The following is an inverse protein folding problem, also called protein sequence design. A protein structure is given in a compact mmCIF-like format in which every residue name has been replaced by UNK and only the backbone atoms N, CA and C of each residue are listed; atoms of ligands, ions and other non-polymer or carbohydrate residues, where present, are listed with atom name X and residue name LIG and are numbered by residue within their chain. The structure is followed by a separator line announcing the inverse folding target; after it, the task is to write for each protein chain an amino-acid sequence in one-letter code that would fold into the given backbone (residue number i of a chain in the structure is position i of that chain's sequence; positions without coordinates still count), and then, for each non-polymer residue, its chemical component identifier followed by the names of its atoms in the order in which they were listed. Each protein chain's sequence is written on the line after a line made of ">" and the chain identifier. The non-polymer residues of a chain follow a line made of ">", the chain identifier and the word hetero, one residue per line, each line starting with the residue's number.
data_IF_653957091761
#
_entry.id   IF_653957091761
#
_cell.length_a   1.000
_cell.length_b   1.000
_cell.length_c   1.000
_cell.angle_alpha   90.00
_cell.angle_beta   90.00
_cell.angle_gamma   90.00
#
_symmetry.space_group_name_H-M   'P 1'
#
loop_
_entity.id
_entity.type
_entity.pdbx_description
1 polymer ?
#
# COMPACT_ATOMS: atom_id res chain seq x y z
N UNK A 1 -27.87 -2.66 -25.81
CA UNK A 1 -26.51 -2.44 -25.46
C UNK A 1 -26.33 -4.43 -24.70
N UNK A 2 -25.97 -5.04 -25.23
CA UNK A 2 -25.74 -6.39 -24.48
C UNK A 2 -24.29 -6.02 -23.64
N UNK A 3 -25.19 -6.20 -22.25
CA UNK A 3 -24.13 -6.22 -21.05
C UNK A 3 -23.31 -7.08 -20.93
N UNK A 4 -23.94 -8.37 -21.46
CA UNK A 4 -23.37 -9.57 -21.17
C UNK A 4 -21.49 -9.55 -21.42
N UNK A 5 -21.66 -9.24 -22.34
CA UNK A 5 -19.71 -9.26 -22.55
C UNK A 5 -19.03 -8.22 -21.67
N UNK A 6 -19.35 -7.08 -21.42
CA UNK A 6 -18.90 -6.28 -20.26
C UNK A 6 -18.49 -6.74 -18.76
N UNK A 7 -19.77 -7.60 -18.40
CA UNK A 7 -19.75 -8.49 -17.28
C UNK A 7 -18.92 -9.50 -17.30
N UNK A 8 -18.37 -10.64 -17.99
CA UNK A 8 -17.82 -11.49 -18.73
C UNK A 8 -16.27 -10.81 -18.22
N UNK A 9 -15.60 -9.72 -19.42
CA UNK A 9 -14.40 -9.40 -19.20
C UNK A 9 -14.25 -8.79 -17.71
N UNK A 10 -15.14 -7.99 -16.93
CA UNK A 10 -15.30 -7.14 -15.85
C UNK A 10 -14.90 -8.69 -15.16
N UNK A 11 -15.44 -9.51 -14.83
CA UNK A 11 -15.31 -10.95 -14.16
C UNK A 11 -14.04 -11.38 -14.34
N UNK A 12 -13.26 -11.44 -15.54
CA UNK A 12 -11.92 -12.12 -15.89
C UNK A 12 -11.02 -11.17 -15.10
N UNK A 13 -11.30 -9.53 -15.47
CA UNK A 13 -10.41 -8.49 -15.13
C UNK A 13 -10.06 -8.87 -13.98
N UNK A 14 -11.24 -8.62 -12.77
CA UNK A 14 -11.18 -8.91 -11.61
C UNK A 14 -10.37 -10.05 -10.76
N UNK A 15 -10.85 -10.78 -11.70
CA UNK A 15 -9.78 -12.36 -11.44
C UNK A 15 -8.40 -12.44 -11.18
N UNK A 16 -8.42 -12.01 -12.53
CA UNK A 16 -6.86 -11.66 -13.40
C UNK A 16 -5.96 -10.68 -11.71
N UNK A 17 -6.25 -9.65 -11.83
CA UNK A 17 -5.84 -8.52 -10.58
C UNK A 17 -5.99 -9.18 -9.38
N UNK A 18 -6.76 -10.07 -9.15
CA UNK A 18 -6.25 -10.98 -7.80
C UNK A 18 -5.47 -12.12 -7.77
N UNK A 19 -5.51 -12.45 -8.82
CA UNK A 19 -4.12 -13.64 -9.10
C UNK A 19 -3.11 -12.88 -9.35
N UNK A 20 -2.72 -11.78 -9.52
CA UNK A 20 -1.71 -10.51 -9.80
C UNK A 20 -1.94 -10.27 -7.96
N UNK A 21 -2.34 -10.72 -6.80
CA UNK A 21 -2.70 -9.58 -6.24
C UNK A 21 -2.49 -8.79 -5.67
N UNK A 22 -3.03 -7.71 -6.98
CA UNK A 22 -3.01 -6.41 -7.12
C UNK A 22 -4.30 -6.30 -6.34
N UNK A 23 -5.54 -7.26 -5.81
CA UNK A 23 -6.45 -7.17 -5.11
C UNK A 23 -6.46 -8.07 -4.39
N UNK A 24 -6.87 -7.64 -2.99
CA UNK A 24 -6.39 -8.77 -1.65
C UNK A 24 -8.21 -8.27 -1.22
N UNK A 25 -8.71 -9.39 -1.44
CA UNK A 25 -9.67 -10.61 -0.38
C UNK A 25 -9.11 -10.46 1.55
N UNK A 26 -8.42 -11.06 1.24
CA UNK A 26 -8.19 -11.04 2.95
C UNK A 26 -7.21 -10.17 3.10
N UNK A 27 -6.31 -9.98 4.69
CA UNK A 27 -5.46 -9.46 5.20
C UNK A 27 -3.72 -10.18 4.61
N UNK A 28 -3.53 -9.33 4.32
CA UNK A 28 -1.57 -9.97 3.96
C UNK A 28 -0.65 -10.06 5.05
N UNK A 29 -0.28 -11.46 5.02
CA UNK A 29 0.30 -11.92 6.72
C UNK A 29 1.90 -10.96 6.57
N UNK A 30 2.02 -10.40 5.09
CA UNK A 30 3.18 -10.08 5.15
C UNK A 30 3.06 -7.92 4.27
N UNK A 31 4.41 -7.41 4.71
CA UNK A 31 4.12 -5.97 4.23
C UNK A 31 4.30 -5.71 2.69
N UNK A 32 3.42 -5.55 2.11
CA UNK A 32 3.38 -5.26 0.52
C UNK A 32 3.67 -4.14 0.23
N UNK A 33 4.31 -3.12 1.29
CA UNK A 33 4.99 -1.65 0.33
C UNK A 33 6.01 -1.61 -0.58
N UNK A 34 7.21 -2.82 -0.23
CA UNK A 34 8.51 -2.85 -1.33
C UNK A 34 7.28 -3.66 -2.12
N UNK A 35 6.63 -4.47 -2.83
CA UNK A 35 6.43 -5.79 -3.59
C UNK A 35 5.55 -4.52 -4.61
N UNK A 36 4.28 -3.94 -4.02
CA UNK A 36 3.62 -2.21 -4.67
C UNK A 36 4.83 -1.35 -5.33
N UNK A 37 5.59 -1.15 -4.59
CA UNK A 37 6.59 0.03 -5.20
C UNK A 37 7.84 -0.67 -6.36
N UNK A 38 7.71 -2.27 -6.89
CA UNK A 38 8.23 -2.97 -7.80
C UNK A 38 7.17 -2.41 -8.86
N UNK A 39 5.94 -3.91 -8.42
CA UNK A 39 5.34 -3.57 -9.61
C UNK A 39 4.34 -2.43 -10.14
N UNK A 40 4.59 -1.23 -9.30
CA UNK A 40 4.33 0.12 -9.85
C UNK A 40 5.52 0.67 -10.84
N UNK A 41 6.53 0.22 -10.48
CA UNK A 41 7.84 0.45 -11.19
C UNK A 41 7.89 -0.26 -12.76
N UNK A 42 8.31 -1.56 -12.37
CA UNK A 42 8.05 -2.23 -13.38
C UNK A 42 6.73 -2.55 -14.58
N UNK A 43 5.66 -1.55 -14.29
CA UNK A 43 4.54 -1.46 -14.92
C UNK A 43 3.68 -2.38 -14.96
N UNK A 44 3.36 -3.35 -13.73
CA UNK A 44 2.40 -4.43 -14.05
C UNK A 44 1.29 -3.72 -13.32
N UNK A 45 1.51 -3.07 -12.13
CA UNK A 45 0.22 -2.04 -11.39
C UNK A 45 0.15 -0.40 -12.41
N UNK A 46 -0.74 0.15 -12.90
CA UNK A 46 -0.79 1.59 -13.68
C UNK A 46 -1.05 2.29 -12.57
N UNK A 47 -0.25 2.85 -12.52
CA UNK A 47 -0.34 4.28 -11.54
C UNK A 47 0.06 5.55 -12.05
N UNK A 48 -0.14 6.66 -11.68
CA UNK A 48 -0.14 7.91 -11.87
C UNK A 48 1.09 8.18 -12.14
N UNK A 49 1.82 9.34 -12.34
CA UNK A 49 3.52 9.77 -12.81
C UNK A 49 4.18 10.00 -11.08
N UNK A 50 3.50 10.60 -10.16
CA UNK A 50 3.42 11.24 -8.89
C UNK A 50 3.38 9.92 -7.66
N UNK A 51 2.51 8.71 -8.03
CA UNK A 51 3.23 7.44 -7.70
C UNK A 51 3.98 6.54 -7.78
N UNK A 52 4.58 6.75 -9.10
CA UNK A 52 5.57 6.16 -10.45
C UNK A 52 7.08 6.58 -9.13
N UNK A 53 6.81 8.29 -9.59
CA UNK A 53 8.34 8.49 -8.56
C UNK A 53 8.72 8.28 -7.22
N UNK A 54 7.29 7.93 -6.55
CA UNK A 54 7.31 7.65 -4.75
C UNK A 54 7.68 6.45 -4.82
N UNK A 55 7.43 5.87 -5.33
CA UNK A 55 7.53 4.00 -5.57
C UNK A 55 9.22 3.97 -5.65
N UNK A 56 9.41 5.19 -6.83
CA UNK A 56 11.01 4.81 -7.43
C UNK A 56 11.81 5.70 -6.12
N UNK A 57 11.58 6.51 -5.30
CA UNK A 57 11.89 7.21 -4.46
C UNK A 57 12.15 6.49 -2.93
N UNK A 58 11.26 5.59 -3.08
CA UNK A 58 11.36 4.35 -2.06
C UNK A 58 12.46 2.93 -2.02
N UNK A 59 12.56 2.44 -3.46
CA UNK A 59 13.11 1.81 -3.68
C UNK A 59 14.89 2.03 -3.40
N UNK A 60 14.84 3.33 -4.35
CA UNK A 60 16.04 4.14 -4.15
C UNK A 60 16.62 4.05 -2.63
N UNK A 61 15.90 4.68 -1.54
CA UNK A 61 15.76 4.87 0.12
C UNK A 61 16.63 3.70 0.44
N UNK A 62 15.66 2.82 -0.46
CA UNK A 62 15.68 0.93 0.04
C UNK A 62 17.61 0.95 0.01
N UNK A 63 17.60 0.58 -1.12
CA UNK A 63 19.36 0.51 -1.66
C UNK A 63 20.23 1.15 -1.13
N UNK A 64 19.78 2.97 -0.74
CA UNK A 64 20.98 3.34 -0.23
C UNK A 64 20.81 3.18 1.31
N UNK A 65 19.93 2.70 1.98
CA UNK A 65 19.76 2.12 3.34
C UNK A 65 20.72 0.91 3.52
N UNK A 66 20.66 -0.09 2.35
CA UNK A 66 20.86 -1.29 2.42
C UNK A 66 22.75 -1.04 2.11
N UNK A 67 23.11 -0.26 1.71
CA UNK A 67 24.45 -0.11 1.08
C UNK A 67 25.14 1.03 1.56
N UNK A 68 24.56 1.81 1.87
CA UNK A 68 25.58 3.39 2.56
C UNK A 68 25.34 3.43 4.29
N UNK A 69 26.01 2.91 5.49
CA UNK A 69 26.33 3.05 6.51
C UNK A 69 25.97 4.14 7.03
N UNK A 70 26.44 5.41 6.45
CA UNK A 70 25.90 7.06 6.90
C UNK A 70 24.72 7.43 6.94
N UNK A 71 23.91 6.60 6.01
CA UNK A 71 22.28 6.82 5.36
C UNK A 71 22.03 7.02 7.00
N UNK A 72 20.75 7.58 7.41
CA UNK A 72 20.35 7.82 8.91
C UNK A 72 19.03 7.19 8.97
N UNK A 73 18.95 6.65 7.56
CA UNK A 73 17.36 6.01 7.67
C UNK A 73 17.25 4.58 7.39
N UNK A 74 16.65 3.61 8.18
CA UNK A 74 16.48 2.29 7.85
C UNK A 74 14.62 2.42 8.00
N UNK A 75 14.34 0.77 6.88
CA UNK A 75 12.80 0.08 6.46
C UNK A 75 12.83 -0.48 7.15
N UNK A 76 11.79 -0.18 8.23
CA UNK A 76 11.26 -1.11 9.27
C UNK A 76 10.19 -1.86 9.07
N UNK A 77 9.84 -3.19 8.63
CA UNK A 77 9.26 -3.57 8.11
C UNK A 77 7.68 -4.02 9.45
N UNK A 78 8.07 -4.63 10.11
CA UNK A 78 7.45 -4.39 11.45
C UNK A 78 6.51 -3.22 12.14
N UNK A 79 7.55 -2.11 12.12
CA UNK A 79 7.23 -0.96 11.95
C UNK A 79 6.01 -0.46 11.47
N UNK A 80 6.31 -0.78 10.14
CA UNK A 80 5.82 -0.37 8.89
C UNK A 80 4.21 -1.63 8.61
N UNK A 81 4.05 -2.58 9.49
CA UNK A 81 3.30 -3.60 9.18
C UNK A 81 1.98 -3.62 10.61
N UNK A 82 2.50 -2.77 11.71
CA UNK A 82 2.03 -2.65 12.80
C UNK A 82 0.99 -1.70 12.70
N UNK A 83 1.03 -1.05 11.95
CA UNK A 83 -0.34 0.13 12.32
C UNK A 83 -1.44 -0.66 11.28
N UNK A 84 -1.02 -1.09 10.11
CA UNK A 84 -1.73 -2.00 9.09
C UNK A 84 -2.63 -3.14 9.65
N UNK A 85 -1.93 -4.06 10.83
CA UNK A 85 -2.78 -4.91 11.04
C UNK A 85 -3.46 -4.48 12.45
N UNK A 86 -2.89 -3.52 13.12
CA UNK A 86 -3.88 -2.16 13.82
C UNK A 86 -5.41 -2.01 12.91
N UNK A 87 -5.64 -1.31 11.70
CA UNK A 87 -6.80 -1.12 11.12
C UNK A 87 -7.29 -2.20 11.09
N UNK A 88 -6.85 -3.52 10.25
CA UNK A 88 -7.42 -4.83 9.62
C UNK A 88 -8.44 -5.24 10.81
N UNK A 89 -7.57 -5.14 12.13
CA UNK A 89 -8.18 -6.02 13.54
C UNK A 89 -9.30 -5.08 14.14
N UNK A 90 -8.77 -3.79 14.14
CA UNK A 90 -9.75 -2.75 14.72
C UNK A 90 -10.83 -2.31 14.20
N UNK A 91 -10.23 -1.86 12.95
CA UNK A 91 -11.22 -0.85 12.01
C UNK A 91 -12.64 -1.89 11.44
N UNK A 92 -13.80 -1.43 12.03
CA UNK A 92 -14.79 -1.85 11.26
C UNK A 92 -15.48 -0.96 10.73
N UNK A 93 -15.54 -1.23 9.06
CA UNK A 93 -16.80 -0.31 8.36
C UNK A 93 -18.03 -0.15 8.89
N UNK A 94 -18.48 1.02 9.40
CA UNK A 94 -19.45 1.25 10.10
C UNK A 94 -20.81 1.05 9.31
N UNK A 95 -20.80 0.74 7.88
CA UNK A 95 -21.49 0.93 6.76
C UNK A 95 -21.32 -0.87 5.70
N UNK A 96 -22.14 -1.61 5.93
CA UNK A 96 -22.03 -3.17 4.92
C UNK A 96 -21.65 -4.15 5.88
N UNK A 97 -21.76 -5.20 5.43
CA UNK A 97 -21.85 -6.99 5.72
C UNK A 97 -20.10 -7.17 6.10
N UNK A 98 -19.57 -6.21 5.96
CA UNK A 98 -17.93 -6.21 6.19
C UNK A 98 -17.51 -6.17 7.94
N UNK A 99 -16.93 -7.22 7.53
CA UNK A 99 -16.65 -7.44 9.72
C UNK A 99 -15.19 -6.50 9.66
N UNK A 100 -14.24 -7.08 8.70
CA UNK A 100 -13.21 -5.93 8.61
C UNK A 100 -12.78 -5.51 7.35
N UNK A 101 -11.94 -4.16 7.30
CA UNK A 101 -11.53 -3.87 6.37
C UNK A 101 -10.20 -4.48 5.86
N UNK A 102 -10.13 -5.07 4.83
CA UNK A 102 -9.00 -5.37 3.81
C UNK A 102 -8.16 -4.11 3.10
N UNK A 103 -6.98 -4.15 3.67
CA UNK A 103 -6.29 -3.11 3.33
C UNK A 103 -5.74 -3.50 2.12
N UNK A 104 -5.83 -2.38 0.81
CA UNK A 104 -5.41 -3.08 -0.79
C UNK A 104 -3.74 -3.05 -0.46
N UNK A 105 -2.98 -3.19 -2.10
CA UNK A 105 -1.48 -3.17 -1.42
C UNK A 105 -0.89 -1.47 -1.87
N UNK A 106 -1.91 -0.66 -2.38
CA UNK A 106 -1.42 0.35 -2.56
C UNK A 106 -1.51 1.52 -1.60
N UNK A 107 -2.15 0.93 -0.19
CA UNK A 107 -2.78 1.24 1.15
C UNK A 107 -1.57 0.48 2.04
N UNK A 108 -1.24 -0.55 1.68
CA UNK A 108 0.16 -0.63 2.49
C UNK A 108 1.09 -0.14 2.01
N UNK A 109 1.08 0.39 0.87
CA UNK A 109 2.60 1.15 -0.12
C UNK A 109 2.17 2.64 1.24
N UNK A 110 1.29 3.46 1.24
CA UNK A 110 1.56 4.54 1.61
C UNK A 110 1.59 4.85 3.44
N UNK A 111 0.74 3.50 4.13
CA UNK A 111 1.20 3.26 5.39
C UNK A 111 2.30 2.91 5.89
N UNK A 112 2.89 2.15 4.88
CA UNK A 112 4.43 1.39 5.28
C UNK A 112 5.13 2.37 5.12
N UNK A 113 5.20 3.46 3.55
CA UNK A 113 6.12 4.44 3.82
C UNK A 113 6.23 5.37 5.29
N UNK A 114 4.85 5.71 5.38
CA UNK A 114 4.87 6.62 6.51
C UNK A 114 5.69 6.03 8.20
N UNK A 115 5.07 4.82 8.40
CA UNK A 115 5.64 4.15 9.69
C UNK A 115 6.90 3.74 9.59
N UNK A 116 7.06 2.90 8.18
CA UNK A 116 8.15 2.31 8.07
C UNK A 116 9.93 2.66 8.41
N UNK A 117 9.98 4.03 7.85
CA UNK A 117 11.38 4.47 7.55
C UNK A 117 11.20 5.32 9.08
N UNK A 118 12.24 4.83 9.56
CA UNK A 118 12.99 5.37 11.02
C UNK A 118 13.89 5.42 10.90
N UNK A 119 14.45 6.53 11.75
CA UNK A 119 16.06 6.63 12.14
C UNK A 119 16.92 5.50 13.08
N UNK A 120 18.35 5.40 12.58
CA UNK A 120 18.65 4.35 13.14
C UNK A 120 19.07 3.93 14.33
N UNK A 121 19.60 5.53 14.46
CA UNK A 121 19.37 5.31 16.39
C UNK A 121 19.03 6.00 17.25
N UNK A 122 18.23 6.86 16.94
CA UNK A 122 16.76 7.26 17.51
C UNK A 122 15.66 7.17 17.63
N UNK A 123 15.16 5.75 16.35
CA UNK A 123 14.48 4.82 16.07
C UNK A 123 12.86 5.80 15.80
N UNK A 124 12.85 7.04 15.70
CA UNK A 124 11.88 7.66 15.39
C UNK A 124 11.64 7.93 14.02
N UNK A 125 10.59 8.53 13.48
CA UNK A 125 9.85 8.20 12.25
C UNK A 125 9.97 9.28 11.21
N UNK A 126 10.62 8.82 9.94
CA UNK A 126 11.42 10.29 8.83
C UNK A 126 10.04 11.15 8.64
N UNK A 127 8.48 10.36 8.59
CA UNK A 127 7.87 11.21 8.04
C UNK A 127 6.51 11.57 9.16
N UNK A 128 6.65 12.86 9.60
CA UNK A 128 5.65 13.20 10.69
C UNK A 128 4.16 13.41 9.95
N UNK A 129 4.49 14.36 8.61
CA UNK A 129 2.85 14.18 7.74
C UNK A 129 3.01 13.87 6.71
N UNK A 130 1.76 13.56 5.99
CA UNK A 130 1.62 12.69 4.74
C UNK A 130 0.64 13.56 4.20
N UNK A 131 0.75 13.92 3.22
CA UNK A 131 -0.60 14.45 2.04
C UNK A 131 -0.91 13.49 0.57
N UNK A 132 -2.26 12.76 1.07
CA UNK A 132 -2.45 11.70 0.02
C UNK A 132 -3.72 12.03 -1.07
N UNK A 133 -3.37 12.25 -1.92
CA UNK A 133 -4.10 12.28 -3.04
C UNK A 133 -5.07 11.18 -3.68
N UNK A 134 -6.85 10.75 -3.25
CA UNK A 134 -7.23 10.03 -3.67
C UNK A 134 -8.40 10.26 -4.42
N UNK A 135 -9.13 10.15 -5.61
CA UNK A 135 -10.36 10.26 -6.03
C UNK A 135 -11.63 9.89 -5.33
N UNK A 136 -12.32 10.21 -5.96
CA UNK A 136 -13.70 9.91 -5.05
C UNK A 136 -13.90 8.71 -4.95
N UNK A 137 -15.24 7.93 -4.35
CA UNK A 137 -15.28 6.23 -3.65
C UNK A 137 -14.47 5.15 -3.66
N UNK A 138 -13.06 5.87 -3.00
CA UNK A 138 -11.78 4.78 -2.71
C UNK A 138 -11.53 4.57 -0.87
N UNK A 139 -12.69 4.35 -0.65
CA UNK A 139 -12.57 4.37 0.69
C UNK A 139 -11.88 5.02 2.13
N UNK A 140 -11.93 6.73 0.97
CA UNK A 140 -11.02 7.55 1.88
C UNK A 140 -12.13 8.11 3.02
N UNK A 141 -13.19 7.80 3.24
CA UNK A 141 -14.15 8.05 4.81
C UNK A 141 -14.15 6.85 5.50
N UNK A 142 -13.30 5.62 5.47
CA UNK A 142 -13.21 4.23 6.31
C UNK A 142 -11.98 4.21 6.74
N UNK A 143 -11.06 4.70 5.80
CA UNK A 143 -9.06 5.10 6.51
C UNK A 143 -9.32 5.71 7.62
N UNK A 144 -8.52 5.61 8.68
CA UNK A 144 -8.64 6.45 9.80
C UNK A 144 -7.67 7.56 9.63
N UNK A 145 -7.15 7.74 8.38
CA UNK A 145 -5.78 8.76 8.25
C UNK A 145 -6.47 9.80 7.21
#
# INVERSE_FOLDING_TARGET
>A
MDYAGIVEWAKSYIKNEKEQAHILDNPSPVLLTTYYAQAVVEGSVMASKWVKLACERHLKDLEKSKNDPDYPWAFDEEKAHRPIRFIEKKCKPSKGDYDHLVLQPWQHFFVGNIFGWVNREAGYRRYREALVFLGRKNGKVISPF
#
